data_IF_447510880485
#
_entry.id   IF_447510880485
#
_cell.length_a   1.000
_cell.length_b   1.000
_cell.length_c   1.000
_cell.angle_alpha   90.00
_cell.angle_beta   90.00
_cell.angle_gamma   90.00
#
_symmetry.space_group_name_H-M   'P 1'
#
loop_
_entity.id
_entity.type
_entity.pdbx_description
1 polymer ?
#
# COMPACT_ATOMS: atom_id res chain seq x y z
N UNK A 1 3.64 -17.66 -23.53
CA UNK A 1 4.75 -16.48 -22.93
C UNK A 1 3.66 -15.76 -23.56
N UNK A 2 3.01 -14.96 -24.85
CA UNK A 2 2.33 -13.80 -25.13
C UNK A 2 1.09 -13.63 -24.18
N UNK A 3 0.21 -15.26 -24.39
CA UNK A 3 -1.03 -14.81 -23.34
C UNK A 3 -0.86 -14.79 -22.28
N UNK A 4 0.08 -14.99 -21.19
CA UNK A 4 0.55 -14.60 -20.24
C UNK A 4 1.21 -13.56 -19.74
N UNK A 5 2.22 -12.81 -20.74
CA UNK A 5 2.07 -11.56 -20.67
C UNK A 5 1.11 -10.58 -20.57
N UNK A 6 -0.08 -11.16 -21.58
CA UNK A 6 -0.79 -9.96 -21.13
C UNK A 6 -1.69 -9.76 -20.66
N UNK A 7 -2.15 -11.08 -19.88
CA UNK A 7 -2.69 -11.32 -18.77
C UNK A 7 -1.89 -10.36 -17.43
N UNK A 8 -0.40 -10.32 -17.36
CA UNK A 8 0.36 -9.61 -16.45
C UNK A 8 0.21 -8.42 -16.67
N UNK A 9 0.20 -7.62 -17.97
CA UNK A 9 0.07 -6.54 -17.96
C UNK A 9 -0.93 -5.86 -17.79
N UNK A 10 -2.66 -6.41 -17.88
CA UNK A 10 -3.51 -6.25 -17.46
C UNK A 10 -3.89 -5.82 -16.01
N UNK A 11 -3.27 -6.97 -15.40
CA UNK A 11 -3.26 -7.36 -13.89
C UNK A 11 -2.13 -5.89 -13.01
N UNK A 12 -1.29 -5.57 -13.70
CA UNK A 12 -0.54 -4.79 -13.52
C UNK A 12 -0.78 -3.36 -13.30
N UNK A 13 -1.54 -2.86 -14.93
CA UNK A 13 -2.59 -2.10 -14.57
C UNK A 13 -3.45 -1.38 -14.14
N UNK A 14 -4.05 -2.73 -13.68
CA UNK A 14 -5.06 -2.69 -12.14
C UNK A 14 -4.21 -2.40 -10.79
N UNK A 15 -3.64 -3.06 -10.49
CA UNK A 15 -2.57 -2.56 -9.66
C UNK A 15 -2.07 -1.11 -9.14
N UNK A 16 -1.49 -0.54 -10.78
CA UNK A 16 -1.36 0.61 -10.42
C UNK A 16 -2.74 1.55 -10.16
N UNK A 17 -3.76 1.54 -11.00
CA UNK A 17 -4.93 2.13 -10.59
C UNK A 17 -5.67 2.33 -9.36
N UNK A 18 -5.68 0.81 -8.30
CA UNK A 18 -5.91 0.85 -7.41
C UNK A 18 -4.72 1.50 -6.17
N UNK A 19 -3.31 0.96 -6.88
CA UNK A 19 -2.50 1.81 -5.60
C UNK A 19 -2.15 3.81 -5.81
N UNK A 20 -2.75 3.94 -6.48
CA UNK A 20 -3.34 5.46 -7.21
C UNK A 20 -4.51 5.87 -6.34
N UNK A 21 -4.81 5.02 -6.33
CA UNK A 21 -6.80 5.64 -5.41
C UNK A 21 -6.06 5.51 -4.01
N UNK A 22 -5.30 4.55 -3.73
CA UNK A 22 -5.02 4.88 -2.21
C UNK A 22 -4.38 5.37 -1.55
N UNK A 23 -3.27 6.33 -2.97
CA UNK A 23 -2.78 7.76 -2.17
C UNK A 23 -3.85 8.41 -1.82
N UNK A 24 -4.81 8.99 -2.74
CA UNK A 24 -5.72 9.51 -2.45
C UNK A 24 -6.60 9.38 -0.78
N UNK A 25 -6.59 8.30 -1.12
CA UNK A 25 -7.72 7.61 -0.01
C UNK A 25 -6.39 8.06 1.13
N UNK A 26 -4.92 7.58 1.34
CA UNK A 26 -4.20 8.07 2.57
C UNK A 26 -4.58 9.64 2.89
N UNK A 27 -5.01 10.32 2.28
CA UNK A 27 -5.00 11.84 1.99
C UNK A 27 -6.39 11.99 3.40
N UNK A 28 -7.17 11.40 2.31
CA UNK A 28 -8.38 11.54 3.20
C UNK A 28 -8.12 10.38 4.62
N UNK A 29 -7.60 9.19 4.68
CA UNK A 29 -7.67 9.24 6.02
C UNK A 29 -7.31 10.12 6.95
N UNK A 30 -5.75 10.56 6.61
CA UNK A 30 -5.34 11.72 7.47
C UNK A 30 -6.15 12.82 7.71
N UNK A 31 -6.69 13.30 6.96
CA UNK A 31 -7.93 14.24 7.30
C UNK A 31 -8.55 13.79 8.25
N UNK A 32 -9.45 12.79 8.24
CA UNK A 32 -10.36 12.20 8.70
C UNK A 32 -10.00 11.95 10.41
N UNK A 33 -8.39 11.68 10.69
CA UNK A 33 -7.76 11.25 12.03
C UNK A 33 -7.42 13.03 12.35
N UNK A 34 -7.05 14.36 11.55
CA UNK A 34 -6.75 15.54 12.03
C UNK A 34 -8.18 16.00 12.47
N UNK A 35 -9.71 15.60 12.01
CA UNK A 35 -10.58 16.11 12.14
C UNK A 35 -11.24 15.43 14.09
N UNK A 36 -10.88 13.90 14.05
CA UNK A 36 -10.87 13.41 14.99
C UNK A 36 -10.73 14.14 16.63
N UNK A 37 -9.18 14.24 15.60
CA UNK A 37 -8.38 14.65 17.05
C UNK A 37 -8.85 16.28 17.62
N UNK A 38 -9.54 17.08 16.74
CA UNK A 38 -10.38 17.89 17.14
C UNK A 38 -11.28 18.02 18.53
N UNK A 39 -12.13 16.79 17.97
CA UNK A 39 -13.45 16.63 18.80
C UNK A 39 -13.13 16.69 20.47
N UNK A 40 -11.36 16.04 20.24
CA UNK A 40 -11.20 15.41 21.86
C UNK A 40 -11.69 14.43 22.47
N UNK A 41 -12.71 13.73 21.70
CA UNK A 41 -13.21 12.54 22.18
C UNK A 41 -12.45 11.20 21.44
N UNK A 42 -11.96 10.53 22.60
CA UNK A 42 -11.05 9.36 22.42
C UNK A 42 -11.66 8.53 21.28
N UNK A 43 -13.08 7.94 21.75
CA UNK A 43 -13.61 6.68 20.71
C UNK A 43 -13.84 7.50 19.43
N UNK A 44 -13.96 8.46 18.72
CA UNK A 44 -13.42 9.16 17.62
C UNK A 44 -12.34 9.12 17.43
N UNK A 45 -11.66 9.07 17.82
CA UNK A 45 -9.59 8.95 17.41
C UNK A 45 -9.30 7.89 17.33
N UNK A 46 -9.66 6.91 18.20
CA UNK A 46 -9.35 5.29 18.05
C UNK A 46 -10.30 4.62 16.77
N UNK A 47 -11.56 5.48 16.89
CA UNK A 47 -11.93 4.73 15.11
C UNK A 47 -11.37 5.07 13.71
N UNK A 48 -11.17 6.44 13.90
CA UNK A 48 -10.38 7.72 12.54
C UNK A 48 -9.09 6.60 12.78
N UNK A 49 -8.27 6.44 13.45
CA UNK A 49 -6.93 5.53 13.44
C UNK A 49 -7.34 4.49 12.76
N UNK A 50 -7.96 3.60 13.55
CA UNK A 50 -7.90 2.71 12.80
C UNK A 50 -8.56 2.01 11.71
N UNK A 51 -9.82 3.06 10.90
CA UNK A 51 -9.74 3.25 9.41
C UNK A 51 -8.78 3.73 9.03
N UNK A 52 -7.85 4.85 9.25
CA UNK A 52 -6.72 5.20 8.75
C UNK A 52 -5.34 3.72 8.61
N UNK A 53 -5.59 2.88 9.38
CA UNK A 53 -4.36 1.78 9.50
C UNK A 53 -5.22 1.17 8.15
N UNK A 54 -6.23 1.02 7.52
CA UNK A 54 -6.22 0.09 6.40
C UNK A 54 -5.68 0.61 5.27
N UNK A 55 -6.03 1.88 4.77
CA UNK A 55 -5.26 2.39 3.54
C UNK A 55 -3.70 1.58 3.32
N UNK A 56 -2.53 2.05 4.23
CA UNK A 56 -1.42 1.06 3.88
C UNK A 56 -1.26 -0.32 4.24
N UNK A 57 -2.11 -0.86 4.97
CA UNK A 57 -2.21 -2.28 5.48
C UNK A 57 -3.34 -2.49 3.47
N UNK A 58 -3.67 -1.61 2.46
CA UNK A 58 -4.02 -2.48 1.56
C UNK A 58 -3.07 -1.46 1.19
N UNK A 59 -2.00 -0.85 0.75
CA UNK A 59 -0.70 -0.42 -0.08
C UNK A 59 0.13 -1.50 0.04
N UNK A 60 0.17 -2.35 1.75
CA UNK A 60 1.52 -3.48 1.82
C UNK A 60 1.18 -4.87 0.80
N UNK A 61 -0.33 -4.97 0.80
CA UNK A 61 -0.84 -6.18 -0.12
C UNK A 61 -0.80 -5.93 -1.05
N UNK A 62 -0.78 -4.92 -2.24
CA UNK A 62 -0.92 -4.48 -3.65
C UNK A 62 0.46 -4.26 -3.94
N UNK A 63 1.74 -3.94 -2.95
CA UNK A 63 3.07 -3.75 -3.39
C UNK A 63 3.35 -4.96 -3.09
N UNK A 64 3.05 -6.01 -2.12
CA UNK A 64 3.54 -7.03 -2.64
C UNK A 64 2.92 -8.18 -3.92
N UNK A 65 1.77 -7.99 -3.97
CA UNK A 65 1.16 -8.48 -5.25
C UNK A 65 2.11 -8.00 -6.52
N UNK A 66 2.73 -6.40 -6.92
CA UNK A 66 3.34 -5.86 -7.51
C UNK A 66 4.80 -6.60 -7.39
N UNK A 67 5.58 -6.41 -6.51
CA UNK A 67 6.92 -7.07 -6.29
C UNK A 67 6.76 -8.61 -6.88
N UNK A 68 6.26 -9.41 -6.70
CA UNK A 68 5.87 -10.77 -7.32
C UNK A 68 5.19 -11.03 -8.73
N UNK A 69 4.82 -9.87 -8.88
CA UNK A 69 4.34 -9.93 -10.62
C UNK A 69 5.25 -9.62 -11.22
N UNK A 70 6.16 -8.77 -10.91
CA UNK A 70 7.24 -8.17 -11.54
C UNK A 70 8.56 -9.22 -11.75
N UNK A 71 8.56 -10.11 -10.53
CA UNK A 71 9.34 -11.29 -10.71
C UNK A 71 9.38 -11.86 -11.67
N UNK A 72 8.17 -12.81 -11.54
CA UNK A 72 7.59 -13.58 -12.69
C UNK A 72 7.72 -12.60 -14.04
N UNK A 73 7.42 -11.65 -14.61
CA UNK A 73 8.28 -10.95 -15.39
C UNK A 73 9.66 -10.78 -16.09
N UNK A 74 10.45 -10.69 -14.71
CA UNK A 74 12.04 -11.06 -15.04
C UNK A 74 12.45 -12.21 -15.41
N UNK A 75 11.59 -13.34 -15.23
CA UNK A 75 11.87 -14.88 -15.73
C UNK A 75 11.44 -15.15 -16.68
N UNK A 76 10.27 -14.66 -17.51
CA UNK A 76 9.41 -15.31 -18.75
C UNK A 76 9.32 -14.23 -19.51
N UNK A 77 9.72 -12.64 -19.60
CA UNK A 77 9.46 -11.71 -20.41
C UNK A 77 10.97 -11.14 -21.58
N UNK A 78 10.74 -10.16 -22.07
CA UNK A 78 11.81 -9.87 -22.91
C UNK A 78 12.85 -9.48 -21.78
N UNK A 79 14.45 -10.46 -22.03
CA UNK A 79 15.72 -10.22 -21.32
C UNK A 79 15.71 -8.97 -21.89
N UNK A 80 15.85 -8.01 -22.58
CA UNK A 80 16.44 -6.49 -22.47
C UNK A 80 15.54 -5.47 -21.82
N UNK A 81 14.46 -5.85 -21.26
CA UNK A 81 13.73 -5.04 -20.44
C UNK A 81 13.91 -6.01 -18.77
N UNK A 82 15.02 -6.79 -18.62
CA UNK A 82 15.12 -7.13 -17.66
C UNK A 82 15.32 -6.35 -16.06
N UNK A 83 16.06 -5.02 -17.06
CA UNK A 83 16.30 -3.99 -15.82
C UNK A 83 15.34 -3.59 -15.04
N UNK A 84 13.82 -3.24 -16.03
CA UNK A 84 12.78 -2.58 -15.80
C UNK A 84 11.86 -3.66 -14.77
N UNK A 85 12.06 -4.96 -15.09
CA UNK A 85 11.85 -5.84 -13.85
C UNK A 85 11.93 -5.53 -12.73
N UNK A 86 13.53 -5.81 -12.31
CA UNK A 86 14.09 -5.27 -11.26
C UNK A 86 13.64 -4.25 -10.64
N UNK A 87 14.07 -3.06 -11.74
CA UNK A 87 13.37 -1.60 -10.82
C UNK A 87 11.90 -1.72 -10.05
N UNK A 88 11.13 -2.47 -11.07
CA UNK A 88 9.54 -2.71 -10.52
C UNK A 88 9.64 -3.26 -8.99
N UNK A 89 10.59 -4.67 -8.81
CA UNK A 89 10.22 -5.45 -7.92
C UNK A 89 10.85 -4.67 -6.95
N UNK A 90 12.02 -3.72 -6.70
CA UNK A 90 12.87 -2.75 -5.77
C UNK A 90 11.56 -1.89 -5.70
N UNK A 91 11.35 -1.02 -6.22
CA UNK A 91 10.19 0.07 -5.84
C UNK A 91 8.65 -0.50 -5.21
N UNK A 92 8.44 -1.85 -5.36
CA UNK A 92 7.29 -2.13 -4.97
C UNK A 92 7.99 -3.05 -3.57
N UNK A 93 9.42 -3.54 -3.10
CA UNK A 93 9.79 -3.71 -1.68
C UNK A 93 9.50 -2.70 -0.92
N UNK A 94 10.28 -1.46 -1.42
CA UNK A 94 10.17 0.08 -0.86
C UNK A 94 8.84 -0.06 -0.31
N UNK A 95 8.44 0.36 -1.36
CA UNK A 95 6.58 0.47 -1.32
C UNK A 95 6.13 0.00 0.08
N UNK A 96 6.31 -1.33 0.15
CA UNK A 96 5.82 -2.59 1.27
C UNK A 96 6.52 -2.02 2.46
N UNK A 97 7.82 -1.34 2.77
CA UNK A 97 8.01 -1.71 4.12
C UNK A 97 8.16 -0.40 4.55
N UNK A 98 7.60 1.33 3.57
CA UNK A 98 7.01 1.86 3.94
C UNK A 98 5.64 2.21 4.50
N UNK A 99 4.97 1.55 4.18
CA UNK A 99 3.80 0.87 4.56
C UNK A 99 3.14 -0.27 5.67
N UNK A 100 4.84 -0.67 5.56
CA UNK A 100 4.54 -1.27 7.02
C UNK A 100 4.85 -0.25 8.76
N UNK A 101 5.78 0.70 8.20
CA UNK A 101 6.22 1.87 9.30
C UNK A 101 4.67 2.77 9.56
N UNK A 102 4.03 3.03 8.22
CA UNK A 102 2.79 3.54 8.61
C UNK A 102 1.30 3.02 9.26
N UNK A 103 1.67 1.47 8.90
CA UNK A 103 0.77 0.31 10.11
C UNK A 103 1.54 0.55 11.60
N UNK A 104 2.05 0.68 11.02
CA UNK A 104 2.80 0.33 13.10
C UNK A 104 2.47 1.53 13.71
N UNK A 105 2.87 2.87 12.94
CA UNK A 105 2.85 3.82 14.07
C UNK A 105 1.53 4.26 14.29
N UNK A 106 0.44 3.86 13.43
CA UNK A 106 -0.86 4.03 13.70
C UNK A 106 -1.64 3.07 14.97
N UNK A 107 -0.86 1.62 15.36
CA UNK A 107 -1.08 0.95 16.05
C UNK A 107 -0.88 1.08 17.11
N UNK A 108 0.57 1.39 17.42
CA UNK A 108 1.07 1.87 18.49
C UNK A 108 0.61 2.81 18.99
N UNK A 109 0.08 4.33 18.39
CA UNK A 109 -0.62 5.20 18.88
C UNK A 109 -2.27 4.40 19.24
N UNK A 110 -2.60 3.62 18.61
CA UNK A 110 -3.90 2.94 18.92
C UNK A 110 -4.06 2.29 20.37
N UNK A 111 -2.61 1.64 20.88
CA UNK A 111 -2.45 0.80 22.01
C UNK A 111 -2.16 1.91 23.14
N UNK A 112 -1.53 3.18 22.43
CA UNK A 112 -1.49 4.10 23.46
C UNK A 112 -2.60 4.40 24.14
N UNK A 113 -3.42 4.99 23.13
CA UNK A 113 -4.94 5.94 23.87
C UNK A 113 -5.43 4.63 24.83
N UNK A 114 -5.08 3.14 24.31
CA UNK A 114 -6.09 2.71 24.98
C UNK A 114 -5.60 2.20 26.85
N UNK A 115 -4.07 2.64 26.87
CA UNK A 115 -3.80 2.74 28.50
C UNK A 115 -3.91 4.04 28.85
N UNK A 116 -4.37 4.84 28.43
CA UNK A 116 -4.89 6.31 29.47
C UNK A 116 -6.15 6.10 29.73
#
# INVERSE_FOLDING_TARGET
>A
VEKRMKLLAVKMKELRYSLMDLADADSDAFNKVMEAYRTKDKSKIEAALFWATEVPRKVAELADEVRTTAAEVAKIGNKNAYSDAASAEYLANAAYESAQENIEINVKTLASLKSD
#
